data_IF_671789310155
#
_entry.id   IF_671789310155
#
_cell.length_a   1.000
_cell.length_b   1.000
_cell.length_c   1.000
_cell.angle_alpha   90.00
_cell.angle_beta   90.00
_cell.angle_gamma   90.00
#
_symmetry.space_group_name_H-M   'P 1'
#
loop_
_entity.id
_entity.type
_entity.pdbx_description
1 polymer ?
#
# COMPACT_ATOMS: atom_id res chain seq x y z
N UNK A 1 -2.91 3.74 -17.33
CA UNK A 1 -3.37 5.13 -17.39
C UNK A 1 -2.89 6.17 -17.26
N UNK A 2 -3.19 7.24 -17.66
CA UNK A 2 -2.75 8.50 -17.11
C UNK A 2 -4.18 9.88 -16.35
N UNK A 3 -4.04 10.22 -15.57
CA UNK A 3 -4.96 11.04 -14.90
C UNK A 3 -4.29 12.98 -14.98
N UNK A 4 -5.32 13.69 -15.26
CA UNK A 4 -4.68 15.21 -15.26
C UNK A 4 -5.16 15.83 -13.75
N UNK A 5 -4.10 16.15 -12.59
CA UNK A 5 -4.86 17.25 -11.58
C UNK A 5 -4.56 18.70 -11.81
N UNK A 6 -5.28 19.69 -12.03
CA UNK A 6 -5.07 21.23 -12.03
C UNK A 6 -4.23 21.39 -13.32
N UNK A 7 -3.87 20.06 -14.38
CA UNK A 7 -3.28 20.35 -15.54
C UNK A 7 -2.04 19.52 -15.73
N UNK A 8 -1.59 19.03 -14.43
CA UNK A 8 -0.65 18.11 -14.20
C UNK A 8 -0.53 16.45 -14.06
N UNK A 9 -0.08 15.82 -15.05
CA UNK A 9 -0.24 14.63 -15.60
C UNK A 9 -0.12 13.40 -14.76
N UNK A 10 -0.15 12.66 -14.00
CA UNK A 10 0.10 11.22 -12.75
C UNK A 10 -0.30 10.50 -13.53
N UNK A 11 0.71 9.04 -13.22
CA UNK A 11 0.14 7.97 -13.35
C UNK A 11 -1.13 7.03 -12.28
N UNK A 12 -2.69 7.31 -12.69
CA UNK A 12 -3.37 6.84 -12.10
C UNK A 12 -4.35 6.46 -12.67
N UNK A 13 -5.33 5.41 -12.45
CA UNK A 13 -6.53 5.19 -12.87
C UNK A 13 -7.65 5.75 -12.06
N UNK A 14 -8.70 6.69 -12.84
CA UNK A 14 -9.81 6.95 -11.91
C UNK A 14 -11.21 6.99 -11.84
N UNK A 15 -11.42 5.66 -11.35
CA UNK A 15 -13.12 5.27 -11.46
C UNK A 15 -14.25 6.51 -10.92
N UNK A 16 -15.17 6.73 -11.53
CA UNK A 16 -16.32 7.74 -11.05
C UNK A 16 -17.33 7.08 -11.64
N UNK A 17 -18.40 7.19 -9.92
CA UNK A 17 -19.67 7.43 -10.43
C UNK A 17 -20.22 8.14 -11.79
N UNK A 18 -21.15 6.93 -12.61
CA UNK A 18 -21.52 7.10 -13.61
C UNK A 18 -22.82 8.31 -13.83
N UNK A 19 -23.57 8.60 -12.89
CA UNK A 19 -24.69 9.50 -12.32
C UNK A 19 -23.84 10.77 -11.97
N UNK A 20 -23.38 10.98 -10.96
CA UNK A 20 -22.76 11.90 -10.11
C UNK A 20 -21.42 12.27 -10.71
N UNK A 21 -20.75 11.64 -11.33
CA UNK A 21 -19.19 11.87 -11.28
C UNK A 21 -18.56 11.93 -10.34
N UNK A 22 -18.42 11.44 -9.52
CA UNK A 22 -17.84 11.40 -8.28
C UNK A 22 -17.02 10.57 -8.33
N UNK A 23 -15.46 10.65 -8.22
CA UNK A 23 -14.52 9.44 -7.64
C UNK A 23 -14.93 7.96 -6.59
N UNK A 24 -14.81 7.36 -6.90
CA UNK A 24 -15.15 6.09 -6.50
C UNK A 24 -14.16 5.34 -6.42
N UNK A 25 -13.24 5.31 -6.63
CA UNK A 25 -11.70 4.78 -6.54
C UNK A 25 -10.21 5.77 -7.03
N UNK A 26 -9.10 4.98 -6.47
CA UNK A 26 -8.10 5.57 -7.56
C UNK A 26 -7.32 4.56 -7.04
N UNK A 27 -6.47 3.86 -8.39
CA UNK A 27 -6.09 2.80 -8.34
C UNK A 27 -4.41 3.32 -9.44
N UNK A 28 -3.47 3.19 -8.69
CA UNK A 28 -2.05 3.38 -9.40
C UNK A 28 -1.28 2.34 -8.74
N UNK A 29 -0.14 1.79 -10.06
CA UNK A 29 1.15 0.61 -9.76
C UNK A 29 2.48 1.42 -8.90
N UNK A 30 2.35 0.68 -7.91
CA UNK A 30 3.42 0.79 -7.33
C UNK A 30 4.54 -0.29 -7.27
N UNK A 31 6.02 0.06 -7.66
CA UNK A 31 6.84 -1.13 -7.30
C UNK A 31 8.24 -0.58 -6.20
N UNK A 32 8.70 -1.42 -5.50
CA UNK A 32 10.14 -1.22 -4.28
C UNK A 32 11.01 -2.17 -4.50
N UNK A 33 12.14 -2.24 -3.94
CA UNK A 33 13.25 -3.06 -3.94
C UNK A 33 12.69 -3.89 -2.86
N UNK A 34 12.24 -3.98 -2.39
CA UNK A 34 11.32 -4.98 -1.09
C UNK A 34 10.23 -4.32 -0.77
N UNK A 35 9.29 -5.31 -0.31
CA UNK A 35 7.99 -5.04 0.54
C UNK A 35 8.10 -4.02 1.73
N UNK A 36 9.10 -3.76 2.62
CA UNK A 36 9.33 -3.32 3.70
C UNK A 36 9.62 -2.09 3.79
N UNK A 37 10.00 -1.35 2.51
CA UNK A 37 10.42 0.00 2.03
C UNK A 37 9.44 0.37 1.65
N UNK A 38 8.24 -0.03 0.92
CA UNK A 38 7.25 0.34 0.34
C UNK A 38 6.06 0.28 1.74
N UNK A 39 5.91 -0.63 2.58
CA UNK A 39 5.06 -0.48 4.06
C UNK A 39 5.67 0.86 5.15
N UNK A 40 7.47 0.96 4.51
CA UNK A 40 7.44 2.23 5.67
C UNK A 40 6.98 3.58 4.57
N UNK A 41 6.78 3.21 3.61
CA UNK A 41 5.97 4.67 2.68
C UNK A 41 4.49 4.76 3.19
N UNK A 42 4.37 3.31 2.91
CA UNK A 42 2.92 3.79 3.62
C UNK A 42 2.62 3.85 4.97
N UNK A 43 2.99 3.78 5.66
CA UNK A 43 2.90 4.21 7.15
C UNK A 43 3.37 5.89 6.83
N UNK A 44 4.39 6.10 6.54
CA UNK A 44 4.41 7.77 6.66
C UNK A 44 3.04 8.67 5.51
N UNK A 45 2.80 8.07 4.49
CA UNK A 45 1.11 8.32 3.86
C UNK A 45 -0.04 8.16 4.43
N UNK A 46 -0.20 7.54 5.88
CA UNK A 46 -1.27 7.35 6.42
C UNK A 46 -1.66 6.18 5.82
N UNK A 47 -1.71 5.70 4.81
CA UNK A 47 -2.15 4.22 3.99
C UNK A 47 -1.59 3.05 4.86
N UNK A 48 -1.21 3.10 5.88
CA UNK A 48 -1.12 1.55 6.89
C UNK A 48 -0.94 2.46 8.67
N UNK A 49 -1.42 1.35 9.03
CA UNK A 49 -1.16 1.19 10.96
C UNK A 49 -0.65 0.31 11.60
N UNK A 50 0.41 0.76 12.14
CA UNK A 50 0.86 0.35 13.11
C UNK A 50 0.17 -0.90 14.28
N UNK A 51 -0.41 -1.96 14.31
CA UNK A 51 -1.12 -3.07 15.28
C UNK A 51 -0.17 -3.72 16.23
N UNK A 52 -0.62 -3.35 17.52
CA UNK A 52 -0.24 -4.56 18.51
C UNK A 52 -1.05 -5.09 19.24
N UNK A 53 -0.96 -6.39 19.50
CA UNK A 53 -1.37 -7.61 20.53
C UNK A 53 -0.75 -7.25 21.94
N UNK A 54 -1.55 -6.68 23.17
CA UNK A 54 -1.14 -6.60 24.04
C UNK A 54 -1.61 -7.18 25.43
N UNK A 55 -0.76 -7.93 26.09
CA UNK A 55 -1.68 -8.54 27.19
C UNK A 55 -1.08 -7.90 28.59
N UNK A 56 -2.50 -7.60 29.31
CA UNK A 56 -1.68 -6.70 30.81
C UNK A 56 -1.19 -7.94 32.00
N UNK A 57 -0.25 -7.89 32.37
CA UNK A 57 0.49 -8.86 32.75
C UNK A 57 0.48 -8.47 34.12
N UNK A 58 0.05 -9.54 35.48
CA UNK A 58 -0.15 -8.92 36.57
C UNK A 58 1.07 -8.99 37.42
N UNK A 59 1.64 -7.76 37.91
CA UNK A 59 3.08 -8.37 38.42
C UNK A 59 2.87 -8.51 39.93
N UNK A 60 2.55 -7.90 40.54
CA UNK A 60 1.83 -7.84 41.95
C UNK A 60 0.23 -7.78 42.27
N UNK A 61 -0.32 -8.95 43.08
CA UNK A 61 -1.73 -8.61 42.94
C UNK A 61 -2.24 -7.67 44.25
N UNK A 62 -3.65 -6.92 44.00
CA UNK A 62 -4.23 -6.43 44.90
C UNK A 62 -3.96 -7.07 46.56
N UNK A 63 -3.51 -6.46 47.23
CA UNK A 63 -3.55 -6.87 49.16
C UNK A 63 -4.82 -6.13 49.30
N UNK A 64 -5.53 -6.69 50.17
CA UNK A 64 -6.73 -5.82 51.25
C UNK A 64 -6.70 -6.70 52.33
N UNK A 65 -6.90 -5.99 53.69
CA UNK A 65 -7.29 -6.25 54.57
C UNK A 65 -8.24 -7.15 54.95
N UNK A 66 -7.81 -8.21 55.77
CA UNK A 66 -8.92 -9.34 55.94
C UNK A 66 -9.60 -8.79 56.56
N UNK A 67 -10.01 -8.08 57.77
CA UNK A 67 -10.82 -8.04 58.79
C UNK A 67 -11.96 -7.04 58.42
N UNK A 68 -11.11 -5.94 57.81
CA UNK A 68 -11.63 -4.52 57.41
C UNK A 68 -12.15 -4.17 56.00
N UNK A 69 -12.09 -5.31 55.47
CA UNK A 69 -11.63 -5.32 53.72
C UNK A 69 -11.26 -3.81 52.88
N UNK A 70 -10.09 -3.09 53.50
CA UNK A 70 -10.04 -1.87 53.20
C UNK A 70 -8.47 -2.38 51.99
N UNK A 71 -7.87 -2.13 50.71
CA UNK A 71 -7.10 -1.59 50.13
C UNK A 71 -5.67 -1.46 51.06
N UNK A 72 -4.69 -2.44 50.84
CA UNK A 72 -3.67 -2.00 51.74
C UNK A 72 -2.84 -1.91 50.23
N UNK A 73 -2.26 -2.64 49.47
CA UNK A 73 -1.91 -2.63 48.52
C UNK A 73 -2.57 -2.35 46.79
N UNK A 74 -2.45 -1.46 46.37
CA UNK A 74 -2.85 -2.03 45.28
C UNK A 74 -2.25 -2.77 43.84
N UNK A 75 -3.47 -2.99 42.79
CA UNK A 75 -2.66 -3.89 41.72
C UNK A 75 -1.46 -2.91 40.86
N UNK A 76 -0.30 -3.64 40.74
CA UNK A 76 0.65 -3.56 39.71
C UNK A 76 0.58 -4.49 38.56
N UNK A 77 0.02 -3.78 37.52
CA UNK A 77 0.52 -4.64 36.23
C UNK A 77 1.31 -3.60 34.96
N UNK A 78 2.02 -4.79 33.83
CA UNK A 78 2.60 -4.00 33.09
C UNK A 78 1.60 -4.19 31.79
N UNK A 79 2.15 -3.55 30.47
CA UNK A 79 1.57 -3.75 29.36
C UNK A 79 2.46 -4.87 28.47
N UNK A 80 2.41 -6.05 28.35
CA UNK A 80 3.43 -6.76 27.81
C UNK A 80 2.54 -6.74 25.90
N UNK A 81 3.48 -6.15 25.03
CA UNK A 81 3.40 -6.30 23.41
C UNK A 81 4.04 -7.69 23.08
N UNK A 82 2.64 -8.41 22.21
CA UNK A 82 3.22 -9.60 21.79
C UNK A 82 3.59 -10.34 21.11
N UNK A 83 2.80 -9.49 19.77
CA UNK A 83 2.65 -8.59 18.58
C UNK A 83 3.09 -7.52 18.07
N UNK A 84 3.54 -7.54 16.82
CA UNK A 84 3.45 -5.94 16.01
C UNK A 84 3.66 -6.74 15.07
N UNK A 85 1.96 -6.23 13.93
CA UNK A 85 2.39 -6.26 12.82
C UNK A 85 1.49 -5.18 11.90
N UNK A 86 2.07 -4.70 10.85
CA UNK A 86 1.33 -3.71 10.05
C UNK A 86 0.14 -4.26 9.21
N UNK A 87 -0.84 -2.48 8.78
CA UNK A 87 -2.34 -3.38 8.38
C UNK A 87 -2.81 -2.11 7.87
N UNK A 88 -3.13 -2.33 6.18
CA UNK A 88 -3.32 -1.32 5.63
C UNK A 88 -4.98 -0.34 6.37
N UNK A 89 -4.70 0.93 6.13
CA UNK A 89 -6.08 1.25 7.00
C UNK A 89 -7.12 1.12 5.70
N UNK A 90 -8.47 1.66 6.47
CA UNK A 90 -9.66 1.58 5.95
C UNK A 90 -9.85 2.62 4.42
N UNK A 91 -10.35 1.61 3.45
CA UNK A 91 -10.07 2.75 2.23
C UNK A 91 -8.39 2.53 1.66
N UNK A 92 -7.46 1.78 2.01
CA UNK A 92 -6.21 1.55 1.15
C UNK A 92 -6.49 -0.30 1.46
N UNK A 93 -6.00 -0.27 0.14
CA UNK A 93 -6.02 -1.73 -0.53
C UNK A 93 -4.93 -2.11 -1.43
N UNK A 94 -4.25 -2.74 -0.86
CA UNK A 94 -2.51 -3.21 -1.56
C UNK A 94 -3.24 -4.67 -2.40
N UNK A 95 -2.44 -4.54 -3.57
CA UNK A 95 -2.51 -5.98 -4.17
C UNK A 95 -1.40 -6.42 -5.32
N UNK A 96 -0.29 -7.36 -4.22
CA UNK A 96 0.72 -7.96 -4.76
C UNK A 96 0.38 -8.48 -6.09
N UNK A 97 1.49 -8.12 -6.74
CA UNK A 97 1.51 -8.44 -8.47
C UNK A 97 3.04 -8.88 -8.56
N UNK A 98 2.21 -10.40 -8.85
CA UNK A 98 4.31 -10.69 -9.68
C UNK A 98 4.19 -10.39 -11.20
N UNK A 99 5.31 -9.76 -11.84
CA UNK A 99 5.42 -9.59 -12.81
C UNK A 99 6.48 -10.44 -13.81
N UNK A 100 6.12 -10.64 -14.45
CA UNK A 100 7.24 -11.60 -15.38
C UNK A 100 8.18 -11.10 -16.73
N UNK A 101 9.52 -10.75 -16.00
CA UNK A 101 10.43 -10.08 -16.91
C UNK A 101 10.79 -10.63 -18.19
N UNK A 102 10.58 -12.20 -17.88
CA UNK A 102 10.71 -13.43 -19.45
C UNK A 102 10.11 -14.19 -19.36
N UNK A 103 8.94 -14.32 -20.23
CA UNK A 103 8.21 -15.44 -20.50
C UNK A 103 8.85 -16.76 -20.38
N UNK A 104 7.51 -18.00 -19.84
CA UNK A 104 7.85 -19.03 -20.15
C UNK A 104 8.06 -19.11 -21.61
N UNK A 105 9.10 -20.76 -21.68
CA UNK A 105 9.48 -20.73 -22.85
C UNK A 105 8.49 -22.56 -22.66
N UNK A 106 7.47 -22.65 -23.70
CA UNK A 106 7.17 -23.77 -23.97
C UNK A 106 7.44 -24.68 -24.93
N UNK A 107 7.24 -25.88 -25.00
CA UNK A 107 7.53 -26.89 -26.04
C UNK A 107 6.24 -27.03 -26.89
N UNK A 108 5.81 -27.64 -27.76
CA UNK A 108 4.59 -27.91 -29.04
C UNK A 108 3.70 -28.70 -27.94
N UNK A 109 3.65 -29.60 -27.23
CA UNK A 109 2.42 -29.66 -26.37
C UNK A 109 2.03 -28.61 -24.95
N UNK A 110 2.69 -27.46 -25.01
CA UNK A 110 2.57 -26.20 -23.94
C UNK A 110 3.18 -26.20 -22.74
N UNK A 111 3.91 -27.55 -22.41
CA UNK A 111 4.66 -27.81 -21.14
C UNK A 111 5.84 -26.95 -21.39
N UNK A 112 5.54 -26.24 -19.93
CA UNK A 112 7.29 -25.40 -19.51
C UNK A 112 8.14 -26.14 -19.62
N UNK A 113 9.32 -25.31 -20.68
CA UNK A 113 10.26 -26.27 -20.70
C UNK A 113 11.65 -25.09 -19.98
N UNK A 114 10.88 -24.48 -19.93
CA UNK A 114 12.15 -22.95 -19.18
C UNK A 114 11.26 -22.17 -17.86
N UNK A 115 11.39 -21.69 -17.30
CA UNK A 115 10.15 -21.46 -16.44
C UNK A 115 10.02 -19.42 -16.33
N UNK A 116 9.56 -19.01 -16.10
CA UNK A 116 9.54 -17.25 -16.27
C UNK A 116 10.53 -16.85 -15.73
N UNK A 117 11.25 -15.54 -15.60
CA UNK A 117 12.25 -14.92 -14.87
C UNK A 117 11.17 -13.74 -14.61
N UNK A 118 10.99 -13.78 -13.26
CA UNK A 118 10.22 -12.86 -12.58
C UNK A 118 10.87 -11.92 -12.05
N UNK A 119 9.97 -10.61 -11.93
CA UNK A 119 10.79 -9.26 -10.88
C UNK A 119 11.23 -9.65 -9.54
N UNK A 120 12.02 -9.33 -9.29
CA UNK A 120 12.44 -10.06 -7.61
C UNK A 120 12.07 -9.08 -6.72
N UNK A 121 11.67 -7.40 -7.29
CA UNK A 121 11.37 -6.35 -6.79
C UNK A 121 9.91 -6.75 -6.31
N UNK A 122 9.55 -5.63 -5.14
CA UNK A 122 7.96 -6.42 -4.96
C UNK A 122 6.88 -5.01 -5.70
N UNK A 123 6.05 -5.40 -6.00
CA UNK A 123 5.50 -4.97 -6.91
C UNK A 123 3.42 -4.89 -6.39
N UNK A 124 3.02 -3.43 -6.50
CA UNK A 124 1.73 -3.83 -5.79
C UNK A 124 0.94 -2.98 -6.83
N UNK A 125 -0.52 -3.12 -7.24
CA UNK A 125 -1.45 -2.34 -7.06
C UNK A 125 -2.07 -1.68 -5.80
N UNK A 126 -2.01 -0.38 -5.63
CA UNK A 126 -2.72 0.49 -4.53
C UNK A 126 -4.14 0.67 -4.80
N UNK A 127 -5.02 0.54 -4.37
CA UNK A 127 -6.16 1.38 -4.68
C UNK A 127 -6.80 1.95 -3.21
N UNK A 128 -7.23 3.30 -3.80
CA UNK A 128 -7.70 3.95 -2.51
C UNK A 128 -9.06 4.42 -2.92
N UNK A 129 -10.00 3.61 -2.23
CA UNK A 129 -11.35 3.74 -2.17
C UNK A 129 -11.94 4.54 -0.80
N UNK A 130 -13.35 4.19 -0.47
CA UNK A 130 -13.71 4.90 0.66
C UNK A 130 -13.35 4.21 2.23
N UNK A 131 -13.29 5.27 3.31
CA UNK A 131 -13.15 6.73 3.29
C UNK A 131 -12.39 7.44 2.74
N UNK A 132 -11.23 7.10 2.33
CA UNK A 132 -9.81 7.71 1.99
C UNK A 132 -10.22 8.33 0.35
N UNK A 133 -10.92 7.96 -0.24
CA UNK A 133 -11.07 8.49 -1.78
C UNK A 133 -11.33 10.25 -1.86
N UNK A 134 -12.84 9.56 -0.49
CA UNK A 134 -13.30 11.21 -0.28
C UNK A 134 -12.23 12.42 0.89
N UNK A 135 -11.29 11.78 1.84
CA UNK A 135 -10.48 12.61 2.49
C UNK A 135 -10.21 13.75 2.01
N UNK A 136 -10.43 15.56 2.73
CA UNK A 136 -9.86 16.54 2.18
C UNK A 136 -8.89 16.82 3.30
N UNK A 137 -7.88 17.77 2.66
CA UNK A 137 -6.81 18.38 3.28
C UNK A 137 -8.16 19.82 4.14
N UNK A 138 -7.66 20.59 4.60
CA UNK A 138 -7.66 21.88 5.05
C UNK A 138 -8.85 22.69 4.53
N UNK A 139 -7.33 22.55 2.85
CA UNK A 139 -8.03 23.51 2.16
C UNK A 139 -8.98 22.89 1.00
N UNK A 140 -9.28 21.84 1.28
CA UNK A 140 -10.48 21.04 0.55
C UNK A 140 -10.09 20.18 -0.78
N UNK A 141 -8.93 20.33 -0.84
CA UNK A 141 -8.26 19.20 -1.79
C UNK A 141 -8.29 18.17 -1.43
N UNK A 142 -8.30 16.67 -2.28
CA UNK A 142 -8.44 15.59 -2.27
C UNK A 142 -6.50 14.97 -1.54
N UNK A 143 -6.54 13.73 -0.34
CA UNK A 143 -5.55 13.39 -0.28
C UNK A 143 -4.99 12.79 -1.22
N UNK A 144 -5.61 11.99 -2.05
CA UNK A 144 -5.15 11.16 -2.95
C UNK A 144 -4.61 12.32 -4.10
N UNK A 145 -5.18 13.26 -4.09
CA UNK A 145 -4.64 13.89 -5.24
C UNK A 145 -2.69 14.79 -4.98
N UNK A 146 -3.23 14.85 -3.45
CA UNK A 146 -1.82 15.63 -2.93
C UNK A 146 -0.67 14.39 -3.31
N UNK A 147 -1.26 13.65 -2.71
CA UNK A 147 -0.72 11.91 -3.01
C UNK A 147 0.12 12.33 -4.09
N UNK A 148 -0.55 11.86 -5.44
CA UNK A 148 -0.12 11.80 -6.94
C UNK A 148 0.84 12.81 -6.97
N UNK A 149 0.32 14.43 -6.87
CA UNK A 149 1.12 15.43 -7.39
C UNK A 149 2.30 14.99 -6.29
N UNK A 150 2.39 14.47 -5.21
CA UNK A 150 4.18 14.84 -4.60
C UNK A 150 4.97 13.76 -5.03
N UNK A 151 4.27 12.70 -5.45
CA UNK A 151 5.14 11.55 -6.63
C UNK A 151 5.57 12.59 -7.68
N UNK A 152 4.72 13.23 -8.42
CA UNK A 152 4.71 13.65 -9.94
C UNK A 152 5.91 14.80 -9.50
N UNK A 153 5.51 15.94 -8.65
CA UNK A 153 6.43 17.21 -8.15
C UNK A 153 7.83 16.44 -7.54
N UNK A 154 8.19 15.45 -6.61
CA UNK A 154 9.43 15.56 -6.24
C UNK A 154 10.20 14.08 -6.42
N UNK A 155 9.31 13.55 -7.27
CA UNK A 155 9.79 12.10 -7.58
C UNK A 155 11.07 12.05 -8.83
N UNK A 156 12.22 11.68 -8.45
CA UNK A 156 13.36 11.24 -9.52
C UNK A 156 12.49 10.59 -10.79
N UNK A 157 12.29 10.97 -12.22
CA UNK A 157 12.35 9.82 -13.05
C UNK A 157 13.32 8.70 -12.93
N UNK A 158 13.03 7.50 -13.37
CA UNK A 158 13.50 6.26 -13.22
C UNK A 158 12.70 5.27 -14.08
N UNK A 159 13.08 3.99 -14.30
CA UNK A 159 12.98 3.09 -14.53
C UNK A 159 12.58 1.76 -13.53
N UNK A 160 11.76 1.00 -13.67
CA UNK A 160 11.53 0.06 -13.33
C UNK A 160 11.82 -1.17 -14.17
N UNK A 161 13.12 -2.54 -13.47
CA UNK A 161 13.30 -3.26 -14.51
C UNK A 161 13.99 -3.15 -15.47
N UNK A 162 14.42 -1.75 -15.62
CA UNK A 162 15.03 -1.28 -16.62
C UNK A 162 14.47 -0.50 -17.97
N UNK A 163 12.88 -1.13 -17.96
CA UNK A 163 12.03 -0.83 -19.12
C UNK A 163 10.93 -0.04 -19.10
N UNK A 164 10.21 -0.24 -17.46
CA UNK A 164 8.40 0.73 -17.45
C UNK A 164 9.48 2.16 -17.05
N UNK A 165 8.90 2.86 -17.52
CA UNK A 165 8.78 4.30 -17.07
C UNK A 165 8.15 4.66 -15.50
N UNK A 166 9.25 5.36 -14.74
CA UNK A 166 7.88 5.51 -12.89
C UNK A 166 8.51 7.07 -12.41
N UNK A 167 7.99 7.30 -11.79
CA UNK A 167 8.78 8.53 -10.93
C UNK A 167 9.13 7.88 -9.54
N UNK A 168 10.25 8.32 -8.85
CA UNK A 168 10.76 7.15 -7.97
C UNK A 168 10.68 8.45 -6.74
N UNK A 169 9.94 8.00 -5.53
CA UNK A 169 10.21 9.00 -3.95
C UNK A 169 10.22 8.08 -2.77
N UNK A 170 11.30 8.39 -2.22
CA UNK A 170 11.72 7.22 -1.41
C UNK A 170 11.69 5.94 -0.95
N UNK A 171 12.39 5.94 -2.29
CA UNK A 171 12.71 4.34 -3.06
C UNK A 171 11.41 3.27 -3.79
N UNK A 172 10.29 4.06 -3.49
CA UNK A 172 9.14 3.50 -4.13
C UNK A 172 8.53 4.29 -5.62
N UNK A 173 8.60 3.29 -6.28
CA UNK A 173 8.54 3.62 -7.65
C UNK A 173 7.04 4.44 -8.05
N UNK A 174 6.18 5.41 -8.49
CA UNK A 174 5.00 5.17 -9.40
C UNK A 174 4.56 4.90 -10.68
N UNK A 175 4.13 4.02 -10.82
CA UNK A 175 4.72 2.83 -12.35
C UNK A 175 3.78 3.66 -13.63
N UNK A 176 4.41 4.27 -14.59
CA UNK A 176 3.60 4.44 -15.53
C UNK A 176 2.81 3.30 -16.51
N UNK A 177 1.87 2.74 -16.31
CA UNK A 177 1.07 1.45 -16.43
C UNK A 177 0.70 1.80 -17.88
N UNK A 178 0.53 2.91 -18.67
CA UNK A 178 0.34 3.21 -20.21
C UNK A 178 1.73 2.43 -21.00
N UNK A 179 2.92 2.42 -21.10
CA UNK A 179 3.98 2.04 -20.78
C UNK A 179 4.41 0.73 -20.55
N UNK A 180 3.39 -0.12 -20.12
CA UNK A 180 3.75 -1.21 -20.12
C UNK A 180 3.13 -2.24 -21.55
N UNK A 181 3.91 -2.57 -22.22
CA UNK A 181 3.51 -4.03 -22.75
C UNK A 181 3.20 -4.96 -21.88
N UNK A 182 1.46 -5.10 -21.52
CA UNK A 182 0.92 -6.23 -21.60
C UNK A 182 0.75 -7.00 -22.68
N UNK A 183 1.41 -8.44 -22.48
CA UNK A 183 1.12 -9.48 -23.41
C UNK A 183 -0.27 -9.71 -23.74
N UNK A 184 -0.39 -9.04 -24.65
CA UNK A 184 -2.16 -9.37 -25.20
C UNK A 184 -2.44 -10.93 -25.33
N UNK A 185 -2.70 -11.56 -24.36
CA UNK A 185 -3.34 -12.75 -24.40
C UNK A 185 -4.86 -12.52 -24.87
N UNK A 186 -4.65 -12.65 -26.07
CA UNK A 186 -6.40 -12.97 -27.11
C UNK A 186 -6.50 -14.34 -26.41
N UNK A 187 -7.80 -13.89 -26.14
CA UNK A 187 -8.58 -14.95 -25.84
C UNK A 187 -9.54 -14.92 -26.95
N UNK A 188 -9.28 -15.87 -27.54
CA UNK A 188 -10.42 -16.01 -28.76
C UNK A 188 -11.20 -16.85 -27.72
#
# INVERSE_FOLDING_TARGET
>A
MTYSINGVKTYADVATDPDTGKVISVDFALHSTNRAVLEAVALAKNLMVTKQETQKSILSPATYDQDTGELITAEVSEIVVLAEWLEAVRGANFFDVAVVLVPAVLDADGEVITPPVLDPGYNCNLRIGEPLVSNKDENGVFLWELLLLEWTYLGAEGTVNGKVPGVVVSGVSLVDLSKVEAPQMGWA
#
